data_IF_570097522080
#
_entry.id   IF_570097522080
#
_cell.length_a   1.000
_cell.length_b   1.000
_cell.length_c   1.000
_cell.angle_alpha   90.00
_cell.angle_beta   90.00
_cell.angle_gamma   90.00
#
_symmetry.space_group_name_H-M   'P 1'
#
loop_
_entity.id
_entity.type
_entity.pdbx_description
1 polymer ?
#
# COMPACT_ATOMS: atom_id res chain seq x y z
N UNK A 1 4.45 25.53 0.32
CA UNK A 1 3.84 23.67 -0.11
C UNK A 1 4.57 22.97 0.50
N UNK A 2 4.29 22.10 1.45
CA UNK A 2 4.80 20.79 2.34
C UNK A 2 4.40 19.79 1.16
N UNK A 3 5.71 18.74 0.22
CA UNK A 3 5.10 17.90 -0.94
C UNK A 3 5.06 16.44 0.48
N UNK A 4 3.79 16.15 0.84
CA UNK A 4 3.83 14.95 1.90
C UNK A 4 4.02 14.29 0.67
N UNK A 5 5.46 12.96 1.49
CA UNK A 5 6.33 12.13 0.90
C UNK A 5 5.06 11.24 0.97
N UNK A 6 4.02 11.02 0.42
CA UNK A 6 3.14 9.51 0.36
C UNK A 6 3.80 8.57 -0.55
N UNK A 7 4.78 7.93 0.15
CA UNK A 7 5.14 6.71 -0.82
C UNK A 7 4.00 5.09 -0.08
N UNK A 8 3.50 4.94 -1.31
CA UNK A 8 2.59 3.77 -1.42
C UNK A 8 3.31 2.44 -0.83
N UNK A 9 4.02 2.26 -0.93
CA UNK A 9 4.75 0.79 -0.78
C UNK A 9 5.00 0.38 0.51
N UNK A 10 4.53 -0.65 0.98
CA UNK A 10 4.54 -1.19 2.78
C UNK A 10 6.14 -0.71 3.00
N UNK A 11 6.80 -0.49 4.06
CA UNK A 11 7.91 -1.06 4.96
C UNK A 11 8.73 -2.48 4.68
N UNK A 12 7.75 -3.22 4.65
CA UNK A 12 7.92 -4.69 4.46
C UNK A 12 8.67 -4.90 3.73
N UNK A 13 7.80 -4.64 2.79
CA UNK A 13 8.50 -4.95 1.23
C UNK A 13 9.60 -4.35 0.88
N UNK A 14 10.00 -3.05 1.44
CA UNK A 14 11.24 -2.06 0.82
C UNK A 14 12.30 -2.71 1.60
N UNK A 15 12.40 -3.55 2.99
CA UNK A 15 13.19 -4.45 3.19
C UNK A 15 13.98 -5.58 2.63
N UNK A 16 13.34 -6.01 2.10
CA UNK A 16 13.88 -7.51 1.00
C UNK A 16 14.42 -6.62 -0.23
N UNK A 17 14.49 -5.55 -0.32
CA UNK A 17 15.42 -4.94 -1.50
C UNK A 17 16.38 -4.35 -0.90
N UNK A 18 16.28 -3.99 0.53
CA UNK A 18 17.45 -3.08 0.85
C UNK A 18 18.79 -4.41 0.87
N UNK A 19 19.81 -3.22 0.91
CA UNK A 19 20.87 -4.08 1.33
C UNK A 19 21.50 -4.28 2.52
N UNK A 20 22.66 -4.42 3.10
CA UNK A 20 22.70 -4.99 4.12
C UNK A 20 22.98 -3.74 5.31
N UNK A 21 23.27 -2.21 4.86
CA UNK A 21 23.52 -1.08 4.76
C UNK A 21 21.89 -0.53 5.15
N UNK A 22 20.76 -1.04 5.32
CA UNK A 22 19.00 -0.94 4.61
C UNK A 22 19.41 -0.06 3.72
N UNK A 23 19.66 0.05 3.40
CA UNK A 23 20.23 1.05 1.72
C UNK A 23 19.40 0.75 0.62
N UNK A 24 17.91 1.04 -0.02
CA UNK A 24 17.65 1.10 -1.31
C UNK A 24 18.09 1.44 -2.65
N UNK A 25 17.96 1.56 -3.91
CA UNK A 25 18.06 1.57 -5.41
C UNK A 25 17.07 2.68 -5.36
N UNK A 26 16.52 4.08 -5.48
CA UNK A 26 15.40 4.75 -6.10
C UNK A 26 15.71 5.35 -7.35
N UNK A 27 14.63 5.33 -7.73
CA UNK A 27 14.70 6.22 -9.35
C UNK A 27 13.71 7.40 -9.06
N UNK A 28 13.98 8.79 -8.97
CA UNK A 28 13.13 9.62 -8.49
C UNK A 28 12.74 10.49 -9.96
N UNK A 29 12.00 10.05 -10.25
CA UNK A 29 10.98 10.11 -11.92
C UNK A 29 11.21 11.29 -11.90
N UNK A 30 10.77 12.56 -11.01
CA UNK A 30 10.64 13.62 -11.48
C UNK A 30 11.83 14.26 -11.50
N UNK A 31 13.17 14.09 -10.96
CA UNK A 31 14.47 14.45 -11.03
C UNK A 31 15.06 14.07 -12.10
N UNK A 32 14.68 12.86 -12.58
CA UNK A 32 15.31 11.77 -13.59
C UNK A 32 16.83 11.74 -12.81
N UNK A 33 16.82 11.06 -11.66
CA UNK A 33 17.86 11.10 -10.81
C UNK A 33 17.92 9.41 -10.21
N UNK A 34 18.52 8.84 -9.81
CA UNK A 34 19.04 7.59 -9.34
C UNK A 34 19.86 7.75 -8.28
N UNK A 35 19.01 7.39 -7.26
CA UNK A 35 19.91 7.56 -5.47
C UNK A 35 19.92 6.20 -4.86
N UNK A 36 20.76 6.49 -3.98
CA UNK A 36 20.67 5.54 -2.72
C UNK A 36 20.07 5.74 -1.38
N UNK A 37 19.18 5.43 -1.37
CA UNK A 37 18.19 5.80 0.47
C UNK A 37 18.12 4.69 1.09
N UNK A 38 18.42 5.59 2.79
CA UNK A 38 17.73 4.35 3.60
C UNK A 38 16.37 3.99 3.59
N UNK A 39 15.53 2.69 3.48
CA UNK A 39 14.58 2.47 3.32
C UNK A 39 13.38 3.10 4.53
N UNK A 40 13.91 3.27 5.91
CA UNK A 40 13.60 3.86 6.59
C UNK A 40 12.79 5.59 6.00
N UNK A 41 13.95 6.13 5.30
CA UNK A 41 14.02 7.43 5.52
C UNK A 41 12.85 7.76 3.92
N UNK A 42 12.48 6.20 3.48
CA UNK A 42 11.41 6.84 1.91
C UNK A 42 10.10 6.66 1.95
N UNK A 43 9.66 5.71 3.59
CA UNK A 43 8.67 6.18 4.04
C UNK A 43 8.33 7.25 4.86
N UNK A 44 8.30 8.62 4.89
CA UNK A 44 8.40 9.13 5.75
C UNK A 44 7.18 9.95 5.62
N UNK A 45 6.12 9.53 5.06
CA UNK A 45 5.05 10.21 5.45
C UNK A 45 4.33 9.47 6.50
N UNK A 46 4.23 10.26 7.85
CA UNK A 46 3.49 9.86 9.28
C UNK A 46 1.91 9.75 8.64
N UNK A 47 2.29 10.78 7.52
CA UNK A 47 0.23 11.67 7.35
C UNK A 47 0.24 10.82 6.12
N UNK A 48 0.02 9.52 5.64
CA UNK A 48 -0.63 9.35 4.31
C UNK A 48 -1.96 9.04 4.51
N UNK A 49 -2.73 8.54 6.18
CA UNK A 49 -3.78 8.86 5.92
C UNK A 49 -4.73 9.71 7.01
N UNK A 50 -4.10 10.92 6.98
CA UNK A 50 -4.14 11.91 8.28
C UNK A 50 -5.13 13.18 7.17
N UNK A 51 -6.39 13.33 7.41
CA UNK A 51 -7.26 14.61 6.97
C UNK A 51 -6.62 15.67 6.86
N UNK A 52 -7.21 17.15 6.59
CA UNK A 52 -6.23 17.98 6.31
C UNK A 52 -6.72 18.76 7.98
N UNK A 53 -7.35 18.63 8.36
CA UNK A 53 -7.57 18.90 9.70
C UNK A 53 -7.07 18.64 10.95
N UNK A 54 -6.69 17.31 11.27
CA UNK A 54 -5.73 16.58 12.19
C UNK A 54 -5.29 15.62 11.54
N UNK A 55 -3.89 15.27 12.54
CA UNK A 55 -3.09 14.87 12.60
C UNK A 55 -3.22 14.09 13.57
N UNK A 56 -3.76 12.13 13.53
CA UNK A 56 -4.16 11.78 14.70
C UNK A 56 -3.18 10.17 14.61
N UNK A 57 -2.77 9.65 13.53
CA UNK A 57 -1.88 8.69 13.03
C UNK A 57 -2.41 7.38 13.17
N UNK A 58 -4.12 7.29 13.68
CA UNK A 58 -4.62 5.88 14.22
C UNK A 58 -4.45 4.90 13.08
N UNK A 59 -4.89 5.50 12.28
CA UNK A 59 -4.51 4.22 11.19
C UNK A 59 -3.33 4.06 10.59
N UNK A 60 -2.54 4.34 10.91
CA UNK A 60 -0.90 4.62 10.49
C UNK A 60 -0.51 3.11 11.33
N UNK A 61 -1.02 3.97 13.07
CA UNK A 61 -0.05 3.11 13.99
C UNK A 61 -0.77 1.75 14.17
N UNK A 62 -2.21 1.45 13.45
CA UNK A 62 -2.83 0.19 13.40
C UNK A 62 -2.53 -0.79 12.34
N UNK A 63 -2.34 -0.27 11.12
CA UNK A 63 -1.67 -0.45 9.59
C UNK A 63 -0.41 -0.99 10.20
N UNK A 64 0.45 -0.61 10.65
CA UNK A 64 1.99 -0.88 11.09
C UNK A 64 2.02 -2.17 12.12
N UNK A 65 1.31 -2.18 12.89
CA UNK A 65 0.99 -2.93 13.83
C UNK A 65 0.80 -4.90 13.18
N UNK A 66 -0.12 -4.36 12.22
CA UNK A 66 -0.46 -5.51 10.72
C UNK A 66 0.68 -5.68 9.84
N UNK A 67 1.21 -5.19 9.47
CA UNK A 67 2.46 -4.70 8.38
C UNK A 67 3.35 -5.49 9.55
N UNK A 68 3.80 -5.64 10.39
CA UNK A 68 4.66 -6.25 11.40
C UNK A 68 4.10 -7.75 11.22
N UNK A 69 2.75 -8.14 11.18
CA UNK A 69 2.67 -9.32 11.35
C UNK A 69 2.36 -10.23 9.62
N UNK A 70 2.15 -9.26 8.95
CA UNK A 70 2.61 -9.95 7.76
C UNK A 70 3.70 -10.24 6.93
N UNK A 71 4.77 -9.16 7.41
CA UNK A 71 6.12 -9.52 7.61
C UNK A 71 6.80 -10.89 7.72
N UNK A 72 6.33 -11.13 9.14
CA UNK A 72 6.75 -12.38 9.43
C UNK A 72 6.25 -13.81 8.71
N UNK A 73 5.13 -13.90 7.89
CA UNK A 73 4.42 -14.50 7.19
C UNK A 73 5.10 -14.46 5.95
N UNK A 74 5.37 -13.70 5.15
CA UNK A 74 5.86 -13.18 3.66
C UNK A 74 7.68 -13.92 4.24
N UNK A 75 8.08 -13.52 5.10
CA UNK A 75 9.74 -14.14 5.22
C UNK A 75 9.49 -15.52 5.32
N UNK A 76 8.70 -16.34 6.29
CA UNK A 76 8.24 -17.64 5.86
C UNK A 76 7.91 -18.09 5.00
N UNK A 77 6.94 -17.74 4.10
CA UNK A 77 7.10 -18.19 2.46
C UNK A 77 8.38 -18.09 1.96
N UNK A 78 8.79 -16.90 1.84
CA UNK A 78 9.87 -17.24 0.82
C UNK A 78 11.16 -17.69 1.18
N UNK A 79 11.39 -17.21 2.98
CA UNK A 79 12.51 -19.01 3.31
C UNK A 79 12.20 -20.25 2.79
N UNK A 80 10.95 -20.91 2.88
CA UNK A 80 10.39 -22.18 2.48
C UNK A 80 9.73 -22.02 1.48
N UNK A 81 10.33 -21.46 0.26
CA UNK A 81 9.45 -21.36 -1.34
C UNK A 81 9.80 -22.63 -2.45
N UNK A 82 10.98 -23.28 -1.41
CA UNK A 82 11.51 -24.42 -2.15
C UNK A 82 11.32 -25.58 -1.16
N UNK A 83 11.08 -25.23 -0.16
CA UNK A 83 10.57 -26.28 0.54
C UNK A 83 9.62 -27.47 0.52
N UNK A 84 9.53 -28.62 0.24
CA UNK A 84 8.14 -29.22 -0.09
C UNK A 84 7.15 -29.22 0.84
N UNK A 85 7.38 -29.19 1.70
CA UNK A 85 7.13 -28.81 3.33
C UNK A 85 6.07 -27.94 3.61
N UNK A 86 5.86 -26.43 2.64
CA UNK A 86 5.67 -25.41 3.10
C UNK A 86 4.25 -25.57 3.05
N UNK A 87 4.04 -25.46 4.03
CA UNK A 87 2.55 -25.19 4.61
C UNK A 87 1.92 -23.70 5.18
N UNK A 88 0.68 -23.11 4.28
CA UNK A 88 0.37 -21.86 4.27
C UNK A 88 -1.13 -22.01 4.87
N UNK A 89 -1.26 -21.88 6.38
CA UNK A 89 -2.66 -22.58 7.05
C UNK A 89 -3.95 -21.36 6.45
N UNK A 90 -4.63 -21.35 6.49
CA UNK A 90 -6.09 -20.65 6.60
C UNK A 90 -5.90 -19.61 7.12
N UNK A 91 -5.62 -19.13 8.35
CA UNK A 91 -5.24 -18.14 8.90
C UNK A 91 -3.75 -17.03 8.45
N UNK A 92 -3.16 -17.79 7.91
CA UNK A 92 -1.63 -16.98 7.07
C UNK A 92 -2.48 -16.55 5.74
N UNK A 93 -3.09 -17.06 4.98
CA UNK A 93 -4.16 -16.95 3.83
C UNK A 93 -4.90 -15.83 3.86
N UNK A 94 -5.65 -15.65 5.38
CA UNK A 94 -7.01 -14.70 5.16
C UNK A 94 -5.82 -13.73 5.51
N UNK A 95 -4.93 -13.68 6.64
CA UNK A 95 -3.90 -12.73 6.84
C UNK A 95 -3.44 -11.43 5.61
N UNK A 96 -2.90 -12.86 4.97
CA UNK A 96 -2.37 -12.25 2.95
C UNK A 96 -3.43 -11.51 2.39
N UNK A 97 -4.74 -11.85 2.30
CA UNK A 97 -5.82 -11.89 1.47
C UNK A 97 -6.15 -10.15 2.21
N UNK A 98 -6.53 -10.19 3.27
CA UNK A 98 -6.73 -8.77 4.05
C UNK A 98 -5.18 -7.72 3.53
N UNK A 99 -4.24 -8.24 3.77
CA UNK A 99 -2.98 -7.10 3.17
C UNK A 99 -2.92 -6.72 1.88
N UNK A 100 -3.61 -7.48 0.95
CA UNK A 100 -3.36 -7.00 -0.23
C UNK A 100 -4.34 -6.42 -0.33
N UNK A 101 -5.70 -6.63 0.08
CA UNK A 101 -6.61 -5.81 0.02
C UNK A 101 -6.67 -4.59 0.78
N UNK A 102 -5.97 -4.29 1.56
CA UNK A 102 -5.89 -2.91 2.56
C UNK A 102 -5.20 -2.31 1.49
N UNK A 103 -3.68 -3.00 0.44
CA UNK A 103 -2.73 -2.44 -0.48
C UNK A 103 -3.79 -2.05 -1.35
N UNK A 104 -4.13 -2.80 -1.96
CA UNK A 104 -5.11 -2.37 -3.05
C UNK A 104 -6.16 -0.92 -2.57
N UNK A 105 -6.56 -0.96 -1.37
CA UNK A 105 -7.41 0.36 -0.89
C UNK A 105 -6.44 1.44 -0.81
N UNK A 106 -5.15 1.58 -1.03
CA UNK A 106 -4.41 2.29 0.02
C UNK A 106 -4.34 3.12 -1.75
N UNK A 107 -4.52 2.74 -2.95
CA UNK A 107 -4.45 3.18 -4.58
C UNK A 107 -5.52 4.52 -4.98
N UNK A 108 -5.49 5.23 -5.63
CA UNK A 108 -6.68 6.59 -5.98
C UNK A 108 -7.64 5.53 -6.16
N UNK A 109 -7.42 3.93 -7.47
CA UNK A 109 -8.27 3.37 -8.08
C UNK A 109 -9.02 2.88 -6.66
N UNK A 110 -8.54 2.32 -5.76
CA UNK A 110 -9.15 1.28 -4.96
C UNK A 110 -10.01 2.12 -4.21
N UNK A 111 -9.53 3.17 -3.82
CA UNK A 111 -10.17 3.87 -2.94
C UNK A 111 -11.79 4.64 -3.50
N UNK A 112 -12.25 5.19 -4.84
CA UNK A 112 -12.60 4.97 -5.96
C UNK A 112 -13.54 4.36 -6.27
N UNK A 113 -13.25 2.70 -6.11
CA UNK A 113 -13.94 1.90 -6.46
C UNK A 113 -14.54 1.53 -5.27
N UNK A 114 -14.18 1.54 -4.03
CA UNK A 114 -14.72 1.34 -3.11
C UNK A 114 -15.81 2.20 -2.23
N UNK A 115 -15.83 3.42 -2.40
CA UNK A 115 -15.99 4.50 -2.12
C UNK A 115 -17.69 4.59 -3.28
N UNK A 116 -17.69 4.10 -4.78
CA UNK A 116 -18.70 3.90 -5.60
C UNK A 116 -19.24 2.70 -5.10
N UNK A 117 -18.58 1.18 -4.76
CA UNK A 117 -19.81 0.76 -4.29
C UNK A 117 -20.36 0.60 -2.89
N UNK A 118 -19.59 1.34 -1.79
CA UNK A 118 -20.74 1.90 -0.76
C UNK A 118 -21.71 2.59 -1.19
N UNK A 119 -21.52 3.74 -1.99
CA UNK A 119 -22.73 4.61 -2.92
C UNK A 119 -23.61 4.15 -3.70
N UNK A 120 -23.15 3.55 -4.34
CA UNK A 120 -23.88 3.06 -5.46
C UNK A 120 -24.07 1.48 -5.46
N UNK A 121 -24.58 0.64 -4.46
CA UNK A 121 -24.29 -0.91 -4.47
C UNK A 121 -24.99 -1.82 -5.49
N UNK A 122 -25.78 -0.89 -6.05
CA UNK A 122 -26.83 -1.92 -6.90
C UNK A 122 -26.53 -1.37 -8.43
N UNK A 123 -25.91 -0.35 -9.09
CA UNK A 123 -25.56 -0.09 -9.83
C UNK A 123 -23.95 -0.49 -10.19
N UNK A 124 -23.15 -1.40 -9.75
CA UNK A 124 -21.70 -1.36 -10.14
C UNK A 124 -21.82 -2.16 -11.30
N UNK A 125 -21.07 -1.99 -12.14
CA UNK A 125 -20.79 -2.33 -13.26
C UNK A 125 -19.65 -2.92 -13.59
N UNK A 126 -18.91 -4.07 -14.06
CA UNK A 126 -18.05 -4.80 -14.18
C UNK A 126 -17.32 -3.90 -15.51
N UNK A 127 -15.92 -3.05 -14.88
CA UNK A 127 -15.39 -2.18 -15.89
C UNK A 127 -13.74 -3.23 -16.45
N UNK A 128 -13.50 -3.06 -17.84
CA UNK A 128 -12.81 -3.53 -18.81
C UNK A 128 -11.41 -2.33 -18.70
N UNK A 129 -11.41 -1.26 -17.98
CA UNK A 129 -10.46 -0.39 -18.11
C UNK A 129 -10.72 0.80 -16.72
N UNK A 130 -9.19 1.34 -16.67
CA UNK A 130 -9.34 1.79 -15.32
C UNK A 130 -10.27 3.16 -14.77
N UNK A 131 -10.72 3.83 -13.78
CA UNK A 131 -10.79 4.48 -13.83
C UNK A 131 -10.57 5.94 -14.54
N UNK A 132 -10.62 6.82 -16.02
CA UNK A 132 -10.81 8.09 -15.94
C UNK A 132 -10.44 9.55 -15.09
N UNK A 133 -9.85 10.08 -14.76
CA UNK A 133 -9.64 11.68 -13.92
C UNK A 133 -10.99 12.13 -14.21
N UNK A 134 -11.45 12.26 -15.33
CA UNK A 134 -12.19 12.96 -16.34
C UNK A 134 -13.49 12.41 -15.89
N UNK A 135 -13.96 11.07 -15.67
CA UNK A 135 -15.03 10.19 -14.93
C UNK A 135 -15.28 10.68 -13.25
N UNK A 136 -14.11 11.03 -12.83
CA UNK A 136 -13.88 11.04 -11.30
C UNK A 136 -15.00 12.83 -11.38
N UNK A 137 -13.85 13.80 -12.39
CA UNK A 137 -14.29 14.91 -12.09
C UNK A 137 -16.11 15.33 -12.63
N UNK A 138 -16.59 14.26 -13.36
CA UNK A 138 -18.09 14.33 -13.67
C UNK A 138 -18.93 13.88 -12.36
N UNK A 139 -18.62 12.79 -11.58
CA UNK A 139 -18.82 12.42 -10.66
C UNK A 139 -19.99 14.06 -9.88
N UNK A 140 -18.81 15.02 -9.21
CA UNK A 140 -18.99 15.94 -8.72
C UNK A 140 -19.68 16.52 -8.72
N UNK A 141 -20.56 16.55 -9.86
CA UNK A 141 -21.74 17.79 -10.38
C UNK A 141 -22.65 17.05 -10.22
N UNK A 142 -22.97 16.04 -9.39
CA UNK A 142 -24.68 15.71 -9.18
C UNK A 142 -24.80 16.02 -7.66
#
# INVERSE_FOLDING_TARGET
>A
MFTRKQHYYPRCLLKHFANENKMIYVHIRQANKKAFMNYEKVCVATDAYETEDKVDNILENKLGVYESEIEKIIDYIIKNIKSKDLDVSVNMQNKIFQYIHLQYLRTDTGRINFMNLIENPFTYKLRKKPIDLDEIQKTKVQ
#
